data_IF_422833973318
#
_entry.id   IF_422833973318
#
_cell.length_a   1.000
_cell.length_b   1.000
_cell.length_c   1.000
_cell.angle_alpha   90.00
_cell.angle_beta   90.00
_cell.angle_gamma   90.00
#
_symmetry.space_group_name_H-M   'P 1'
#
loop_
_entity.id
_entity.type
_entity.pdbx_description
1 polymer ?
#
# COMPACT_ATOMS: atom_id res chain seq x y z
N UNK A 1 -11.40 -2.73 17.26
CA UNK A 1 -12.01 -2.85 16.33
C UNK A 1 -10.58 -2.76 14.79
N UNK A 2 -9.61 -1.41 14.97
CA UNK A 2 -8.65 -1.42 14.18
C UNK A 2 -7.77 -2.57 13.89
N UNK A 3 -7.42 -2.74 15.55
CA UNK A 3 -5.81 -4.25 15.37
C UNK A 3 -6.75 -5.41 14.59
N UNK A 4 -7.93 -5.78 14.92
CA UNK A 4 -8.51 -6.85 14.42
C UNK A 4 -8.23 -6.95 12.48
N UNK A 5 -8.63 -5.80 12.53
CA UNK A 5 -8.62 -5.38 10.52
C UNK A 5 -7.55 -5.79 10.13
N UNK A 6 -6.24 -4.95 11.25
CA UNK A 6 -5.31 -5.25 10.32
C UNK A 6 -4.41 -6.27 10.42
N UNK A 7 -4.48 -7.22 11.70
CA UNK A 7 -4.48 -8.09 11.85
C UNK A 7 -5.04 -9.81 11.25
N UNK A 8 -6.17 -8.96 10.82
CA UNK A 8 -7.44 -10.05 10.07
C UNK A 8 -6.35 -10.59 8.70
N UNK A 9 -5.93 -9.39 8.08
CA UNK A 9 -5.04 -9.81 6.83
C UNK A 9 -3.91 -10.40 6.76
N UNK A 10 -3.31 -10.46 8.04
CA UNK A 10 -1.90 -11.41 8.52
C UNK A 10 -2.35 -12.69 8.89
N UNK A 11 -3.70 -13.19 9.22
CA UNK A 11 -4.19 -14.72 9.60
C UNK A 11 -4.80 -15.22 8.39
N UNK A 12 -5.33 -14.78 6.96
CA UNK A 12 -5.93 -15.24 5.73
C UNK A 12 -4.77 -15.43 4.77
N UNK A 13 -4.72 -16.81 4.52
CA UNK A 13 -4.07 -16.47 3.11
C UNK A 13 -4.71 -16.59 1.93
N UNK A 14 -6.15 -16.29 1.85
CA UNK A 14 -6.74 -15.83 0.45
C UNK A 14 -6.90 -14.08 0.71
N UNK A 15 -7.04 -13.41 1.62
CA UNK A 15 -6.53 -12.27 1.92
C UNK A 15 -4.90 -11.79 1.61
N UNK A 16 -4.19 -12.57 1.67
CA UNK A 16 -2.98 -12.21 1.60
C UNK A 16 -2.47 -11.86 0.41
N UNK A 17 -3.26 -13.12 -0.42
CA UNK A 17 -3.38 -13.14 -1.70
C UNK A 17 -3.83 -12.43 -2.64
N UNK A 18 -5.15 -12.25 -1.84
CA UNK A 18 -5.73 -10.94 -2.62
C UNK A 18 -5.33 -9.46 -2.84
N UNK A 19 -4.60 -9.10 -1.74
CA UNK A 19 -3.52 -8.13 -1.21
C UNK A 19 -2.69 -8.04 -2.23
N UNK A 20 -1.70 -8.85 -2.07
CA UNK A 20 -1.03 -9.10 -3.13
C UNK A 20 -1.28 -9.25 -4.51
N UNK A 21 -2.02 -9.88 -5.32
CA UNK A 21 -3.14 -9.27 -6.23
C UNK A 21 -3.04 -7.52 -6.98
N UNK A 22 -3.79 -7.69 -5.55
CA UNK A 22 -4.54 -5.91 -5.95
C UNK A 22 -2.58 -4.87 -5.51
N UNK A 23 -2.02 -5.11 -5.00
CA UNK A 23 -0.69 -4.14 -4.47
C UNK A 23 0.00 -4.45 -6.08
N UNK A 24 0.12 -5.88 -6.38
CA UNK A 24 0.82 -6.20 -8.57
C UNK A 24 -0.06 -5.15 -9.11
N UNK A 25 -1.26 -4.81 -8.96
CA UNK A 25 -2.04 -4.58 -10.15
C UNK A 25 -1.80 -3.20 -10.26
N UNK A 26 -2.16 -2.35 -8.97
CA UNK A 26 -1.96 -0.84 -8.65
C UNK A 26 -0.72 -0.36 -8.95
N UNK A 27 0.27 -1.37 -8.55
CA UNK A 27 2.08 -0.80 -8.13
C UNK A 27 2.27 -1.11 -9.78
N UNK A 28 2.13 -2.21 -10.81
CA UNK A 28 2.18 -1.71 -12.12
C UNK A 28 1.33 -0.73 -12.89
N UNK A 29 -0.15 -0.32 -12.52
CA UNK A 29 -0.57 0.68 -13.31
C UNK A 29 0.44 1.99 -12.92
N UNK A 30 0.61 2.32 -12.00
CA UNK A 30 1.28 3.23 -11.40
C UNK A 30 3.11 3.23 -12.18
N UNK A 31 3.14 1.97 -12.35
CA UNK A 31 4.49 2.29 -13.17
C UNK A 31 4.68 2.44 -14.39
N UNK A 32 3.47 1.82 -15.48
CA UNK A 32 3.37 2.30 -16.84
C UNK A 32 2.64 3.57 -16.87
N UNK A 33 1.96 4.19 -15.61
CA UNK A 33 1.10 5.67 -16.03
C UNK A 33 2.00 6.77 -15.76
N UNK A 34 3.30 6.39 -14.35
CA UNK A 34 4.16 7.36 -14.13
C UNK A 34 4.50 8.25 -15.04
N UNK A 35 4.99 8.08 -16.13
CA UNK A 35 5.39 9.06 -17.38
C UNK A 35 4.43 10.20 -17.24
N UNK A 36 3.29 10.13 -17.56
CA UNK A 36 2.03 11.18 -18.01
C UNK A 36 1.38 11.40 -16.78
N UNK A 37 1.79 11.02 -15.71
CA UNK A 37 1.50 11.39 -14.28
C UNK A 37 2.23 12.86 -13.72
N UNK A 38 1.86 13.32 -13.00
CA UNK A 38 2.80 14.88 -12.49
C UNK A 38 3.33 13.98 -11.06
N UNK A 39 4.90 14.47 -11.34
CA UNK A 39 5.42 13.68 -10.92
C UNK A 39 6.09 12.46 -10.72
N UNK A 40 6.61 12.22 -11.84
CA UNK A 40 6.57 10.90 -12.65
C UNK A 40 7.65 9.84 -11.60
N UNK A 41 8.61 11.16 -11.21
CA UNK A 41 9.69 10.40 -10.17
C UNK A 41 9.43 9.33 -8.94
N UNK A 42 7.78 10.22 -8.44
CA UNK A 42 7.57 9.65 -7.24
C UNK A 42 6.04 8.55 -7.42
N UNK A 43 5.73 8.32 -8.69
CA UNK A 43 4.88 7.50 -8.63
C UNK A 43 5.59 6.33 -9.35
N UNK A 44 7.01 6.25 -9.51
CA UNK A 44 7.65 5.14 -10.34
C UNK A 44 8.23 4.77 -9.42
N UNK A 45 8.43 5.32 -7.74
CA UNK A 45 8.93 4.76 -6.71
C UNK A 45 7.69 4.28 -6.12
N UNK A 46 6.68 4.96 -5.84
CA UNK A 46 5.97 4.30 -5.06
C UNK A 46 5.38 2.84 -5.99
N UNK A 47 4.97 2.83 -7.58
CA UNK A 47 4.83 1.71 -7.78
C UNK A 47 6.27 0.52 -7.50
N UNK A 48 7.06 1.13 -7.86
CA UNK A 48 8.09 -0.07 -7.82
C UNK A 48 8.16 -0.61 -6.01
N UNK A 49 7.99 0.21 -5.02
CA UNK A 49 7.82 -0.54 -3.84
C UNK A 49 6.42 -1.32 -3.72
N UNK A 50 5.31 -1.03 -4.56
CA UNK A 50 4.22 -1.99 -4.30
C UNK A 50 4.53 -3.31 -5.14
N UNK A 51 5.30 -3.47 -6.09
CA UNK A 51 5.75 -4.11 -6.94
C UNK A 51 6.74 -5.09 -6.33
N UNK A 52 7.98 -4.47 -5.79
CA UNK A 52 8.75 -5.07 -5.23
C UNK A 52 8.32 -5.75 -3.41
N UNK A 53 7.82 -5.14 -2.90
CA UNK A 53 6.85 -5.51 -1.37
C UNK A 53 6.34 -7.16 -1.72
N UNK A 54 5.59 -6.67 -2.70
CA UNK A 54 4.79 -8.09 -3.20
C UNK A 54 6.13 -9.28 -3.25
N UNK A 55 6.96 -9.16 -3.32
CA UNK A 55 8.09 -10.22 -3.70
C UNK A 55 8.26 -10.90 -2.31
N UNK A 56 8.19 -10.39 -1.29
CA UNK A 56 8.25 -10.69 0.03
C UNK A 56 7.49 -11.96 0.60
N UNK A 57 8.28 -13.43 1.15
CA UNK A 57 7.85 -13.87 1.95
C UNK A 57 6.86 -13.55 2.81
N UNK A 58 5.42 -14.58 2.57
CA UNK A 58 4.74 -14.28 3.66
C UNK A 58 4.97 -14.14 4.54
N UNK A 59 5.70 -15.31 5.38
CA UNK A 59 6.85 -15.05 6.86
C UNK A 59 7.36 -14.16 7.27
N UNK A 60 7.90 -13.34 6.21
CA UNK A 60 8.41 -12.26 6.54
C UNK A 60 7.92 -10.65 7.06
N UNK A 61 6.77 -10.84 6.53
CA UNK A 61 5.46 -9.85 5.86
C UNK A 61 4.66 -10.06 7.48
N UNK A 62 3.90 -11.15 7.83
CA UNK A 62 3.73 -11.57 9.08
C UNK A 62 4.18 -11.54 9.90
N UNK A 63 5.67 -11.37 10.00
CA UNK A 63 6.58 -11.08 11.60
C UNK A 63 6.93 -9.54 11.49
N UNK A 64 6.68 -9.09 10.50
CA UNK A 64 7.24 -7.47 10.41
C UNK A 64 5.65 -6.85 10.27
N UNK A 65 4.79 -7.34 9.93
CA UNK A 65 3.11 -6.67 10.45
C UNK A 65 3.26 -6.85 11.89
N UNK A 66 2.92 -8.24 12.58
CA UNK A 66 3.30 -7.96 13.79
C UNK A 66 3.96 -6.97 14.72
N UNK A 67 5.60 -6.42 14.22
CA UNK A 67 5.76 -5.88 15.23
C UNK A 67 5.52 -4.33 14.78
N UNK A 68 5.13 -3.54 13.81
CA UNK A 68 5.24 -2.85 13.00
C UNK A 68 3.69 -2.12 13.24
N UNK A 69 2.25 -3.39 12.81
CA UNK A 69 1.11 -2.62 13.19
C UNK A 69 0.72 -2.65 14.80
N UNK A 70 1.06 -2.66 15.47
CA UNK A 70 0.96 -2.06 17.09
C UNK A 70 1.77 -0.73 16.86
N UNK A 71 3.02 -0.33 16.67
CA UNK A 71 3.04 1.22 16.54
C UNK A 71 2.51 1.99 15.78
N UNK A 72 1.82 1.22 14.32
CA UNK A 72 1.61 2.27 13.16
C UNK A 72 0.00 2.47 14.38
N UNK A 73 -0.84 1.48 14.73
CA UNK A 73 -2.12 2.02 15.63
C UNK A 73 -2.33 2.78 16.65
N UNK A 74 -0.90 3.65 17.23
CA UNK A 74 -0.59 4.68 18.06
C UNK A 74 -0.91 5.87 17.44
N UNK A 75 -0.81 5.81 16.07
CA UNK A 75 -0.71 6.98 15.45
C UNK A 75 -2.02 7.26 14.25
N UNK A 76 -2.93 6.25 14.80
CA UNK A 76 -4.30 6.03 13.36
C UNK A 76 -4.83 7.22 13.14
N UNK A 77 -5.35 8.35 14.17
CA UNK A 77 -5.85 9.26 13.22
C UNK A 77 -4.67 10.16 12.14
N UNK A 78 -3.63 10.34 12.90
CA UNK A 78 -2.58 10.45 11.62
C UNK A 78 -2.45 9.81 10.64
N UNK A 79 -2.76 8.52 10.46
CA UNK A 79 -2.36 8.06 9.12
C UNK A 79 -3.58 7.85 8.71
N UNK A 80 -5.00 7.83 9.62
CA UNK A 80 -6.58 8.38 8.31
C UNK A 80 -5.99 9.95 7.80
N UNK A 81 -5.48 10.77 8.30
CA UNK A 81 -5.48 12.16 7.58
C UNK A 81 -4.56 11.84 6.15
N UNK A 82 -3.10 11.31 6.52
CA UNK A 82 -2.44 10.93 5.43
C UNK A 82 -2.81 9.93 4.23
N UNK A 83 -3.47 8.72 4.97
CA UNK A 83 -4.16 8.31 3.39
C UNK A 83 -5.46 9.05 2.75
N UNK A 84 -5.64 9.74 3.40
CA UNK A 84 -6.80 10.85 2.57
C UNK A 84 -6.35 12.12 2.01
N UNK A 85 -5.06 12.37 2.32
CA UNK A 85 -4.32 13.00 1.42
C UNK A 85 -3.59 12.37 0.50
N UNK A 86 -3.23 11.39 0.27
CA UNK A 86 -2.63 10.74 -0.10
C UNK A 86 -3.60 9.99 -1.18
N UNK A 87 -4.30 9.85 -0.85
CA UNK A 87 -5.66 9.54 -1.49
C UNK A 87 -6.27 10.30 -2.65
N UNK A 88 -6.16 11.77 -2.25
CA UNK A 88 -6.84 12.72 -2.92
C UNK A 88 -5.87 12.85 -4.09
N UNK A 89 -4.65 12.75 -3.66
CA UNK A 89 -3.82 13.35 -4.44
C UNK A 89 -3.47 12.34 -5.46
N UNK A 90 -3.92 11.17 -5.34
CA UNK A 90 -3.48 10.46 -5.97
C UNK A 90 -4.89 10.09 -7.53
N UNK A 91 -5.86 10.75 -6.82
CA UNK A 91 -7.21 11.25 -7.86
C UNK A 91 -6.42 12.16 -8.62
N UNK A 92 -6.60 13.48 -7.97
CA UNK A 92 -6.02 14.71 -8.59
C UNK A 92 -4.51 14.46 -9.76
N UNK A 93 -3.89 13.63 -9.17
CA UNK A 93 -2.84 13.04 -10.56
C UNK A 93 -3.37 12.10 -11.91
N UNK A 94 -4.33 11.19 -11.09
CA UNK A 94 -5.06 10.70 -12.28
C UNK A 94 -6.13 11.89 -13.54
N UNK A 95 -6.64 12.28 -13.23
CA UNK A 95 -7.35 13.77 -13.49
C UNK A 95 -6.27 14.20 -14.26
N UNK A 96 -5.20 15.27 -13.27
CA UNK A 96 -4.39 16.22 -14.40
C UNK A 96 -3.17 15.19 -15.80
N UNK A 97 -3.52 13.98 -15.92
CA UNK A 97 -2.58 13.38 -16.91
C UNK A 97 -3.17 12.09 -17.34
#
# INVERSE_FOLDING_TARGET
MARGFLLGHASSARLHYLELALRLLVGAALLVRAPAMPWPQAFTVAGGVLVGTTLVPWRRHQAFARRTVPQALRFLPMLGVASLGLGAGLLYAIVAG
#
